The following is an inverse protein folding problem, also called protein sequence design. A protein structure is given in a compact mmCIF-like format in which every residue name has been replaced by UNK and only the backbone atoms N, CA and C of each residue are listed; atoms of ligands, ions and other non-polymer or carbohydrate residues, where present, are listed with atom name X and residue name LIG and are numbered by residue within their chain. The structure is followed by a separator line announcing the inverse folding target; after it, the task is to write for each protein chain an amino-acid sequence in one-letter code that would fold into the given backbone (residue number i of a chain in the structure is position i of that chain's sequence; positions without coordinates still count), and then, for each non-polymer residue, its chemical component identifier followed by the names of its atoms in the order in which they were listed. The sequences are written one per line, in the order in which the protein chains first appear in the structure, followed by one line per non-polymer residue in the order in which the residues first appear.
data_IF_693238417421
#
_entry.id   IF_693238417421
#
_cell.length_a   1.000
_cell.length_b   1.000
_cell.length_c   1.000
_cell.angle_alpha   90.00
_cell.angle_beta   90.00
_cell.angle_gamma   90.00
#
_symmetry.space_group_name_H-M   'P 1'
#
loop_
_entity.id
_entity.type
_entity.pdbx_description
1 polymer ?
#
# COMPACT_ATOMS: atom_id res chain seq x y z
N UNK A 1 14.64 -0.16 -15.76
CA UNK A 1 13.88 -0.88 -14.92
C UNK A 1 14.44 -0.71 -13.26
N UNK A 2 13.88 -0.13 -12.15
CA UNK A 2 14.27 0.24 -11.20
C UNK A 2 14.25 -1.60 -10.29
N UNK A 3 14.65 -1.24 -8.96
CA UNK A 3 14.49 -2.91 -8.22
C UNK A 3 13.47 -2.95 -7.83
N UNK A 4 12.20 -2.13 -7.51
CA UNK A 4 11.24 -2.16 -7.13
C UNK A 4 10.47 -3.03 -8.86
N UNK A 5 10.64 -2.61 -9.34
CA UNK A 5 10.37 -3.19 -10.98
C UNK A 5 10.72 -4.59 -11.53
N UNK A 6 11.90 -4.67 -10.96
CA UNK A 6 12.87 -6.12 -11.05
C UNK A 6 12.18 -7.62 -10.40
N UNK A 7 12.05 -6.83 -9.30
CA UNK A 7 11.03 -7.66 -8.11
C UNK A 7 9.94 -8.25 -8.75
N UNK A 8 9.16 -6.91 -8.66
CA UNK A 8 7.69 -7.17 -9.48
C UNK A 8 7.55 -8.06 -10.86
N UNK A 9 9.06 -8.36 -11.36
CA UNK A 9 8.99 -8.76 -12.84
C UNK A 9 9.17 -10.35 -12.40
N UNK A 10 10.14 -10.51 -11.01
CA UNK A 10 10.07 -12.14 -10.89
C UNK A 10 8.26 -12.68 -10.17
N UNK A 11 7.80 -11.96 -9.68
CA UNK A 11 6.45 -12.36 -8.87
C UNK A 11 5.72 -12.63 -10.42
N UNK A 12 5.66 -11.84 -11.31
CA UNK A 12 5.13 -11.77 -12.48
C UNK A 12 5.58 -13.14 -13.34
N UNK A 13 6.78 -13.86 -13.36
CA UNK A 13 6.89 -14.93 -13.64
C UNK A 13 6.49 -15.99 -13.00
N UNK A 14 6.34 -16.13 -11.80
CA UNK A 14 6.21 -17.18 -10.77
C UNK A 14 4.49 -17.23 -10.67
N UNK A 15 4.04 -16.02 -11.03
CA UNK A 15 2.61 -16.10 -11.16
C UNK A 15 2.17 -16.73 -12.76
N UNK A 16 2.95 -16.49 -13.68
CA UNK A 16 2.96 -17.35 -14.70
C UNK A 16 3.11 -18.50 -15.28
N UNK A 17 4.05 -19.16 -14.50
CA UNK A 17 4.17 -20.01 -13.90
C UNK A 17 3.19 -21.30 -13.21
N UNK A 18 2.35 -21.02 -12.55
CA UNK A 18 0.93 -21.81 -11.94
C UNK A 18 -0.23 -21.10 -12.90
N UNK A 19 -0.99 -22.12 -13.24
CA UNK A 19 -2.07 -21.94 -14.06
C UNK A 19 -3.17 -21.34 -13.50
N UNK A 20 -3.42 -21.16 -12.32
CA UNK A 20 -4.66 -20.69 -11.52
C UNK A 20 -4.26 -19.16 -11.35
N UNK A 21 -3.17 -18.58 -11.03
CA UNK A 21 -2.21 -17.59 -10.52
C UNK A 21 -2.31 -16.49 -11.98
N UNK A 22 -1.84 -17.35 -13.06
CA UNK A 22 -2.22 -16.95 -14.60
C UNK A 22 -3.26 -16.44 -15.05
N UNK A 23 -4.41 -17.05 -14.67
CA UNK A 23 -5.75 -17.03 -14.78
C UNK A 23 -6.52 -15.70 -13.87
N UNK A 24 -5.63 -15.70 -12.70
CA UNK A 24 -5.92 -14.57 -12.23
C UNK A 24 -5.50 -13.36 -12.46
N UNK A 25 -3.96 -13.08 -13.17
CA UNK A 25 -3.80 -11.89 -13.62
C UNK A 25 -4.20 -11.73 -14.82
N UNK A 26 -4.71 -12.63 -15.65
CA UNK A 26 -5.51 -12.74 -16.98
C UNK A 26 -7.16 -12.20 -16.82
N UNK A 27 -7.79 -12.42 -15.94
CA UNK A 27 -8.96 -11.62 -15.18
C UNK A 27 -8.77 -10.15 -15.08
N UNK A 28 -7.84 -10.36 -13.79
CA UNK A 28 -7.34 -8.57 -13.36
C UNK A 28 -6.80 -7.36 -14.61
N UNK A 29 -6.32 -8.04 -15.31
CA UNK A 29 -5.36 -7.77 -16.88
C UNK A 29 -7.20 -7.08 -17.31
N UNK A 30 -8.11 -7.62 -17.36
CA UNK A 30 -9.42 -7.34 -18.37
C UNK A 30 -10.15 -6.55 -18.24
N UNK A 31 -10.15 -6.77 -15.91
CA UNK A 31 -10.97 -5.63 -15.77
C UNK A 31 -10.58 -4.81 -15.68
N UNK A 32 -9.16 -4.29 -15.06
CA UNK A 32 -8.73 -2.96 -15.37
C UNK A 32 -8.92 -2.40 -17.02
N UNK A 33 -8.60 -3.59 -17.73
CA UNK A 33 -8.73 -2.79 -19.34
C UNK A 33 -10.30 -2.27 -19.28
N UNK A 34 -11.28 -2.76 -18.94
CA UNK A 34 -12.96 -2.69 -19.04
C UNK A 34 -13.14 -1.73 -17.81
N UNK A 35 -12.46 -1.65 -16.62
CA UNK A 35 -12.83 -0.47 -16.00
C UNK A 35 -13.87 -0.84 -15.04
N UNK A 36 -13.89 -2.30 -15.11
CA UNK A 36 -15.00 -2.63 -14.21
C UNK A 36 -14.44 -3.48 -12.56
N UNK A 37 -13.24 -3.14 -12.66
CA UNK A 37 -12.70 -3.38 -11.19
C UNK A 37 -12.63 -1.99 -10.39
N UNK A 38 -12.90 -2.08 -9.27
CA UNK A 38 -13.00 -1.27 -8.24
C UNK A 38 -12.13 -0.17 -7.96
N UNK A 39 -12.02 1.43 -8.76
CA UNK A 39 -11.20 2.26 -8.33
C UNK A 39 -10.70 2.53 -7.16
N UNK A 40 -11.46 2.30 -6.03
CA UNK A 40 -10.88 2.71 -4.59
C UNK A 40 -9.90 1.98 -4.34
N UNK A 41 -9.87 0.62 -4.70
CA UNK A 41 -9.20 -0.27 -4.23
C UNK A 41 -7.69 -0.23 -4.88
N UNK A 42 -7.99 0.02 -6.35
CA UNK A 42 -6.90 0.09 -7.37
C UNK A 42 -5.98 1.29 -6.51
N UNK A 43 -6.39 2.53 -6.25
CA UNK A 43 -5.92 3.50 -5.70
C UNK A 43 -5.31 3.65 -4.10
N UNK A 44 -5.67 2.70 -3.31
CA UNK A 44 -5.14 1.86 -1.85
C UNK A 44 -3.99 1.44 -2.72
N UNK A 45 -3.17 0.92 -3.88
CA UNK A 45 -2.17 0.28 -4.46
C UNK A 45 -0.80 1.10 -5.54
N UNK A 46 -1.54 1.86 -5.88
CA UNK A 46 -0.94 2.60 -7.00
C UNK A 46 -1.98 3.65 -7.57
N UNK A 47 -1.28 4.85 -7.80
CA UNK A 47 -1.68 6.07 -8.00
C UNK A 47 -0.42 6.49 -8.80
N UNK A 48 -1.03 6.48 -9.91
CA UNK A 48 -0.19 6.38 -11.05
C UNK A 48 -1.24 7.29 -12.12
N UNK A 49 -0.05 8.55 -12.77
CA UNK A 49 -1.08 9.51 -14.17
C UNK A 49 -1.45 8.31 -14.81
N UNK A 50 -0.51 7.33 -15.19
CA UNK A 50 -1.20 6.52 -16.46
C UNK A 50 -1.88 5.59 -15.82
N UNK A 51 -3.26 5.65 -16.99
CA UNK A 51 -4.48 4.52 -16.55
C UNK A 51 -4.34 3.49 -16.41
N UNK A 52 -4.55 2.38 -15.39
CA UNK A 52 -4.64 1.22 -15.20
C UNK A 52 -4.46 -0.02 -15.54
N UNK A 53 -5.48 0.41 -17.19
CA UNK A 53 -5.76 -0.63 -18.31
C UNK A 53 -4.76 -0.69 -18.74
N UNK A 54 -3.15 0.20 -19.25
CA UNK A 54 -2.21 -0.03 -19.56
C UNK A 54 -0.77 -0.03 -18.79
N UNK A 55 -1.51 -0.62 -17.51
CA UNK A 55 -0.03 -1.02 -16.65
C UNK A 55 0.80 -2.06 -17.35
N UNK A 56 1.68 -2.10 -17.39
CA UNK A 56 2.57 -3.60 -17.52
C UNK A 56 2.21 -5.04 -16.60
N UNK A 57 2.38 -5.77 -17.06
CA UNK A 57 1.97 -7.25 -16.22
C UNK A 57 2.54 -7.37 -14.92
N UNK A 58 3.76 -6.90 -14.64
CA UNK A 58 4.46 -7.12 -13.54
C UNK A 58 3.52 -5.84 -12.49
N UNK A 59 3.15 -5.29 -12.70
CA UNK A 59 2.83 -3.79 -11.70
C UNK A 59 1.28 -4.48 -11.63
N UNK A 60 0.56 -5.13 -12.75
CA UNK A 60 -0.78 -6.20 -12.58
C UNK A 60 -0.43 -7.28 -11.07
N UNK A 61 1.14 -8.11 -11.46
CA UNK A 61 0.65 -8.45 -10.16
C UNK A 61 1.11 -8.21 -8.84
N UNK A 62 2.13 -7.05 -8.92
CA UNK A 62 1.74 -6.39 -7.71
C UNK A 62 0.99 -6.14 -6.70
N UNK A 63 -0.35 -5.57 -8.12
CA UNK A 63 -1.78 -4.66 -7.53
C UNK A 63 -1.90 -6.16 -6.93
N UNK A 64 -2.30 -7.65 -7.36
CA UNK A 64 -2.63 -8.68 -7.22
C UNK A 64 -2.30 -9.04 -5.58
N UNK A 65 -0.80 -9.05 -5.54
CA UNK A 65 -0.36 -9.68 -4.43
C UNK A 65 -0.95 -8.47 -2.99
N UNK A 66 -0.69 -7.16 -3.28
CA UNK A 66 -0.77 -6.48 -2.36
C UNK A 66 -2.29 -6.25 -1.88
N UNK A 67 -3.50 -6.29 -2.64
CA UNK A 67 -4.54 -6.74 -2.36
C UNK A 67 -5.41 -8.04 -2.14
N UNK A 68 -4.51 -9.17 -2.03
CA UNK A 68 -4.48 -9.96 -1.56
C UNK A 68 -4.30 -10.48 -0.33
N UNK A 69 -2.88 -9.52 0.41
CA UNK A 69 -2.70 -9.25 1.37
C UNK A 69 -3.63 -8.67 1.95
N UNK A 70 -4.27 -7.56 1.44
CA UNK A 70 -5.18 -7.41 1.91
C UNK A 70 -6.66 -7.55 2.61
N UNK A 71 -6.77 -8.72 1.44
CA UNK A 71 -7.96 -9.56 1.64
C UNK A 71 -7.83 -10.59 2.95
N UNK A 72 -6.66 -11.29 2.91
CA UNK A 72 -6.29 -12.27 3.31
C UNK A 72 -6.07 -11.75 5.46
N UNK A 73 -5.83 -10.39 4.99
CA UNK A 73 -5.30 -9.90 6.64
C UNK A 73 -3.72 -9.90 6.80
N UNK A 74 -3.30 -10.12 5.57
CA UNK A 74 -1.63 -10.38 5.70
C UNK A 74 -1.29 -8.84 5.69
N UNK A 75 -2.55 -7.83 5.10
CA UNK A 75 -1.67 -6.34 5.39
C UNK A 75 -2.85 -5.89 5.81
N UNK A 76 -2.30 -4.75 6.96
CA UNK A 76 -3.45 -4.23 7.52
C UNK A 76 -3.56 -2.76 7.26
N UNK A 77 -4.58 -2.02 7.54
CA UNK A 77 -4.86 -1.00 6.99
C UNK A 77 -5.44 0.24 7.60
N UNK A 78 -5.74 1.30 7.92
CA UNK A 78 -6.58 2.58 8.19
C UNK A 78 -6.80 3.54 6.97
N UNK A 79 -7.87 4.64 7.29
CA UNK A 79 -7.09 6.08 6.81
C UNK A 79 -6.88 7.03 7.66
N UNK A 80 -5.52 8.11 7.67
CA UNK A 80 -5.15 8.74 8.44
C UNK A 80 -5.45 10.48 7.77
N UNK A 81 -6.11 11.28 8.71
CA UNK A 81 -6.63 12.51 8.08
C UNK A 81 -5.38 13.52 8.11
N UNK A 82 -5.11 14.13 7.23
CA UNK A 82 -3.59 14.88 7.03
C UNK A 82 -4.20 16.62 7.39
N UNK A 83 -5.74 16.94 7.61
CA UNK A 83 -6.47 18.16 7.95
C UNK A 83 -6.47 18.91 6.81
N UNK A 84 -5.57 18.70 5.64
CA UNK A 84 -5.08 20.03 4.82
C UNK A 84 -5.02 19.15 3.10
N UNK A 85 -5.34 19.99 2.16
CA UNK A 85 -5.15 19.35 0.78
C UNK A 85 -3.65 19.59 0.04
N UNK A 86 -2.77 18.28 -0.62
CA UNK A 86 -1.28 18.47 -0.53
C UNK A 86 -1.51 19.82 -2.24
N UNK A 87 -0.08 20.23 -1.55
CA UNK A 87 0.39 21.13 -2.83
C UNK A 87 0.46 20.36 -4.05
N UNK A 88 0.86 20.51 -5.33
CA UNK A 88 1.74 20.00 -6.24
C UNK A 88 3.12 19.40 -5.62
N UNK A 89 3.55 18.22 -6.54
CA UNK A 89 4.58 17.54 -5.63
C UNK A 89 6.09 18.51 -6.30
N UNK A 90 6.34 19.49 -7.04
CA UNK A 90 6.99 20.23 -6.40
C UNK A 90 7.13 21.00 -5.20
N UNK A 91 5.91 21.50 -4.85
CA UNK A 91 5.90 22.06 -3.32
C UNK A 91 5.94 20.89 -2.26
N UNK A 92 7.46 20.53 -2.73
CA UNK A 92 8.06 19.71 -1.18
C UNK A 92 8.06 20.68 0.12
N UNK A 93 8.87 21.83 0.33
CA UNK A 93 8.56 22.56 1.75
C UNK A 93 7.41 22.75 1.75
N UNK A 94 5.87 23.23 1.64
CA UNK A 94 4.65 23.17 1.65
C UNK A 94 4.23 21.67 2.04
N UNK A 95 4.65 20.69 1.34
CA UNK A 95 3.64 19.41 1.52
C UNK A 95 4.58 18.55 2.88
N UNK A 96 5.67 19.18 3.60
CA UNK A 96 6.46 19.01 4.50
C UNK A 96 5.88 19.84 5.39
N UNK A 97 5.24 21.01 5.48
CA UNK A 97 5.11 21.91 6.19
C UNK A 97 3.22 21.52 6.77
N UNK A 98 2.59 20.86 5.96
CA UNK A 98 1.55 20.18 5.73
C UNK A 98 1.54 18.87 7.02
N UNK A 99 2.65 18.07 6.22
CA UNK A 99 2.88 16.94 7.31
C UNK A 99 2.99 17.41 8.11
N UNK A 100 3.65 17.90 9.18
CA UNK A 100 3.86 18.03 10.28
C UNK A 100 2.58 18.46 11.20
N UNK A 101 1.78 18.81 10.76
CA UNK A 101 0.05 18.92 11.27
C UNK A 101 -0.82 17.59 11.43
N UNK A 102 0.00 16.60 11.50
CA UNK A 102 -0.58 15.46 11.71
C UNK A 102 -1.31 14.86 12.57
N UNK A 103 -2.48 14.71 13.13
CA UNK A 103 -3.20 14.51 14.58
C UNK A 103 -2.35 13.02 15.11
N UNK A 104 -2.15 13.30 16.50
CA UNK A 104 -1.95 12.44 17.28
C UNK A 104 -2.37 10.78 17.07
N UNK A 105 -1.15 10.15 17.20
CA UNK A 105 0.11 10.03 17.57
C UNK A 105 1.36 10.02 16.37
N UNK A 106 0.21 10.36 15.08
CA UNK A 106 1.13 10.15 13.76
C UNK A 106 2.37 11.49 13.60
N UNK A 107 3.23 11.24 13.24
CA UNK A 107 4.05 12.29 13.02
C UNK A 107 4.63 12.28 11.37
N UNK A 108 4.99 12.74 10.57
CA UNK A 108 5.90 12.61 9.30
C UNK A 108 6.81 13.52 8.85
N UNK A 109 7.94 13.25 8.38
CA UNK A 109 8.97 13.69 8.32
C UNK A 109 9.60 13.83 6.01
N UNK A 110 9.60 14.68 5.44
CA UNK A 110 9.94 14.29 4.05
C UNK A 110 11.04 14.60 4.12
N UNK A 111 12.05 13.90 2.95
CA UNK A 111 13.00 14.32 2.53
C UNK A 111 13.29 15.86 1.20
N UNK A 112 13.78 16.39 2.05
CA UNK A 112 13.28 17.55 0.60
C UNK A 112 14.42 18.17 -0.04
N UNK A 113 15.74 16.80 0.14
CA UNK A 113 16.78 17.01 -0.86
C UNK A 113 16.40 16.00 -2.34
N UNK A 114 15.14 14.90 -1.89
CA UNK A 114 15.59 13.90 -2.87
C UNK A 114 14.01 13.83 -3.27
N UNK A 115 13.81 13.72 -4.85
CA UNK A 115 13.08 13.37 -5.78
C UNK A 115 12.79 12.61 -6.78
N UNK A 116 11.90 11.26 -6.09
CA UNK A 116 11.83 9.81 -7.01
C UNK A 116 13.05 8.97 -6.18
N UNK A 117 13.40 9.19 -5.36
CA UNK A 117 14.26 8.07 -4.44
C UNK A 117 13.57 6.99 -4.18
N UNK A 118 13.83 6.04 -3.40
CA UNK A 118 12.82 4.62 -2.85
C UNK A 118 12.11 5.19 -2.17
N UNK A 119 12.15 6.15 -1.30
CA UNK A 119 11.18 6.82 -0.10
C UNK A 119 11.13 8.39 -0.46
N UNK A 120 10.62 8.78 -0.19
CA UNK A 120 10.01 10.39 0.03
C UNK A 120 10.46 11.05 1.26
N UNK A 121 10.15 10.28 2.20
CA UNK A 121 10.63 10.36 3.80
C UNK A 121 10.24 9.40 4.82
N UNK A 122 9.87 9.79 5.96
CA UNK A 122 9.08 8.99 6.84
C UNK A 122 7.82 9.07 7.55
N UNK A 123 7.29 8.15 7.87
CA UNK A 123 6.24 8.09 8.82
C UNK A 123 5.99 7.56 10.17
N UNK A 124 6.17 7.74 11.35
CA UNK A 124 6.12 6.74 12.40
C UNK A 124 4.91 7.33 13.32
N UNK A 125 4.70 6.87 13.93
CA UNK A 125 4.19 6.81 15.50
C UNK A 125 4.34 6.36 16.83
N UNK A 126 4.31 6.84 17.83
CA UNK A 126 4.90 6.61 19.33
C UNK A 126 4.06 6.15 20.71
N UNK A 127 2.74 6.22 19.94
CA UNK A 127 1.97 4.81 20.75
C UNK A 127 1.48 3.94 20.11
N UNK A 128 0.69 2.65 20.73
CA UNK A 128 -0.17 1.88 20.03
C UNK A 128 -1.51 2.23 19.09
N UNK A 129 -1.55 2.64 18.12
CA UNK A 129 -2.50 2.32 17.00
C UNK A 129 -3.47 1.26 16.35
N UNK A 130 -4.94 1.44 16.20
CA UNK A 130 -5.72 0.40 15.97
C UNK A 130 -5.82 0.06 14.40
N UNK A 131 -4.95 -0.99 13.86
CA UNK A 131 -5.27 -0.67 12.07
C UNK A 131 -7.02 -1.61 12.13
N UNK A 132 -7.05 -1.85 10.93
CA UNK A 132 -8.47 -2.75 10.25
C UNK A 132 -7.48 -3.37 9.86
N UNK A 133 -7.48 -4.48 10.45
CA UNK A 133 -7.05 -6.20 9.56
C UNK A 133 -8.26 -6.80 9.17
N UNK A 134 -8.28 -7.68 7.57
CA UNK A 134 -9.04 -8.65 7.10
C UNK A 134 -9.19 -10.04 8.22
N UNK A 135 -10.26 -10.53 8.32
CA UNK A 135 -10.31 -11.87 9.21
C UNK A 135 -10.03 -12.92 7.82
N UNK A 136 -9.98 -12.76 6.95
CA UNK A 136 -10.11 -14.08 5.64
C UNK A 136 -11.72 -14.43 5.37
N UNK A 137 -12.64 -13.80 6.09
CA UNK A 137 -14.01 -14.49 5.95
C UNK A 137 -14.56 -13.43 5.14
N UNK A 138 -14.84 -14.38 3.69
CA UNK A 138 -15.66 -13.59 2.73
C UNK A 138 -17.29 -13.63 3.55
N UNK A 139 -17.76 -12.21 3.30
CA UNK A 139 -19.26 -12.26 3.41
C UNK A 139 -20.12 -12.16 2.39
N UNK A 140 -21.08 -12.32 1.75
CA UNK A 140 -22.15 -12.43 0.89
C UNK A 140 -23.23 -11.45 1.55
N UNK A 141 -22.69 -9.99 0.84
CA UNK A 141 -23.26 -8.92 0.60
C UNK A 141 -24.75 -9.21 0.39
N UNK A 142 -26.05 -8.64 0.51
CA UNK A 142 -27.18 -9.06 0.18
C UNK A 142 -27.84 -8.51 -1.48
N UNK A 143 -26.52 -7.28 -1.90
CA UNK A 143 -26.21 -7.24 -3.25
C UNK A 143 -25.34 -8.06 -4.23
N UNK A 144 -24.78 -9.08 -3.82
CA UNK A 144 -23.75 -9.74 -4.63
C UNK A 144 -22.33 -9.02 -4.48
N UNK A 145 -22.19 -8.25 -3.87
CA UNK A 145 -20.85 -7.17 -3.57
C UNK A 145 -20.38 -8.25 -2.15
N UNK A 146 -19.03 -8.97 -2.47
CA UNK A 146 -18.17 -9.56 -1.31
C UNK A 146 -17.37 -8.78 -0.53
N UNK A 147 -17.90 -8.31 0.75
CA UNK A 147 -17.10 -7.88 1.62
C UNK A 147 -16.33 -8.96 2.51
N UNK A 148 -15.52 -8.01 3.24
CA UNK A 148 -14.30 -8.86 4.56
C UNK A 148 -14.96 -8.45 5.29
N UNK A 149 -15.20 -9.21 6.35
CA UNK A 149 -14.85 -8.97 7.67
C UNK A 149 -13.75 -8.42 8.41
N UNK A 150 -13.95 -7.50 8.63
CA UNK A 150 -12.75 -6.44 9.36
C UNK A 150 -12.46 -6.57 11.20
N UNK A 151 -11.73 -6.37 12.02
CA UNK A 151 -11.31 -5.89 13.28
C UNK A 151 -10.05 -5.25 13.34
N UNK A 152 -10.29 -4.22 14.41
CA UNK A 152 -9.30 -3.72 15.34
C UNK A 152 -8.16 -4.44 15.32
N UNK A 153 -7.29 -4.30 14.94
CA UNK A 153 -5.33 -4.73 15.45
C UNK A 153 -4.81 -4.04 15.71
N UNK A 154 -4.10 -4.17 16.66
CA UNK A 154 -2.97 -2.92 17.47
C UNK A 154 -1.76 -3.31 16.85
N UNK A 155 -1.46 -2.38 16.39
CA UNK A 155 -0.17 -1.86 15.38
C UNK A 155 1.02 -1.28 16.59
N UNK A 156 1.78 -1.78 17.50
CA UNK A 156 3.12 -1.09 18.34
C UNK A 156 3.85 0.52 17.49
N UNK A 157 4.16 0.62 18.17
CA UNK A 157 5.09 2.21 17.87
C UNK A 157 6.28 1.46 16.63
N UNK A 158 5.77 2.33 15.60
CA UNK A 158 6.48 1.99 14.54
C UNK A 158 7.42 3.40 13.80
N UNK A 159 8.00 2.86 12.77
CA UNK A 159 8.18 4.09 11.20
C UNK A 159 8.12 3.06 10.01
N UNK A 160 7.75 4.06 8.80
CA UNK A 160 8.00 3.12 8.10
C UNK A 160 8.54 4.45 7.15
N UNK A 161 8.80 3.88 5.74
CA UNK A 161 8.93 5.03 4.82
C UNK A 161 7.84 5.68 4.54
N UNK A 162 8.00 7.20 3.38
CA UNK A 162 6.69 7.61 3.14
C UNK A 162 6.79 7.99 1.55
N UNK A 163 5.38 7.60 0.74
CA UNK A 163 5.58 7.65 -0.50
C UNK A 163 4.40 9.39 -0.92
N UNK A 164 4.56 10.16 -1.60
CA UNK A 164 4.63 11.65 -1.47
C UNK A 164 4.01 11.37 -3.37
N UNK A 165 3.06 11.62 -3.71
CA UNK A 165 2.45 12.24 -5.08
C UNK A 165 2.43 10.78 -5.92
N UNK A 166 3.11 10.05 -6.52
CA UNK A 166 3.06 9.27 -7.23
C UNK A 166 3.91 7.81 -6.71
N UNK A 167 2.77 6.83 -6.75
CA UNK A 167 3.64 5.36 -6.33
C UNK A 167 3.04 4.42 -7.23
N UNK A 168 3.81 3.37 -8.00
CA UNK A 168 3.66 2.40 -8.41
C UNK A 168 3.10 1.10 -7.31
N UNK A 169 2.31 0.17 -7.96
CA UNK A 169 2.10 -0.98 -6.99
C UNK A 169 3.52 -1.83 -6.83
N UNK A 170 4.31 -2.11 -7.65
CA UNK A 170 5.65 -2.59 -7.37
C UNK A 170 6.37 -2.14 -6.61
N UNK A 171 6.25 -0.71 -6.17
CA UNK A 171 6.87 -0.29 -5.33
C UNK A 171 5.88 -0.25 -3.70
N UNK A 172 5.02 -0.28 -3.60
CA UNK A 172 3.90 -0.80 -2.59
C UNK A 172 4.29 -1.70 -2.11
N UNK A 173 4.75 -2.92 -3.18
CA UNK A 173 5.10 -4.18 -2.71
C UNK A 173 6.12 -4.05 -2.13
N UNK A 174 7.38 -3.32 -2.55
CA UNK A 174 8.38 -3.32 -1.98
C UNK A 174 8.79 -3.03 -1.18
N UNK A 175 7.98 -1.77 -0.67
CA UNK A 175 8.25 -1.09 1.23
C UNK A 175 7.29 -2.56 1.91
N UNK A 176 6.35 -2.57 1.70
CA UNK A 176 5.82 -4.17 2.18
C UNK A 176 6.17 -4.95 2.88
N UNK A 177 6.79 -5.50 1.30
CA UNK A 177 8.23 -6.71 1.90
C UNK A 177 9.11 -6.66 3.04
N UNK A 178 9.69 -5.18 2.57
CA UNK A 178 10.79 -4.72 2.99
C UNK A 178 11.05 -4.07 4.67
N UNK A 179 9.98 -3.05 4.50
CA UNK A 179 10.00 -2.27 5.59
C UNK A 179 8.92 -2.31 6.44
N UNK A 180 8.42 -3.54 6.26
CA UNK A 180 7.09 -3.76 6.52
C UNK A 180 5.60 -2.54 6.73
N UNK A 181 6.22 -1.51 5.69
CA UNK A 181 4.53 -0.46 5.51
C UNK A 181 4.91 -0.10 4.52
N UNK A 182 3.90 1.04 3.75
CA UNK A 182 3.94 1.89 2.76
C UNK A 182 2.77 2.81 2.92
N UNK A 183 3.09 3.89 3.26
CA UNK A 183 1.59 5.08 2.78
C UNK A 183 1.60 5.16 1.97
N UNK A 184 0.57 5.58 1.32
CA UNK A 184 0.32 5.92 -0.12
C UNK A 184 -0.27 7.26 -0.29
N UNK A 185 0.25 7.89 -1.06
CA UNK A 185 -0.11 9.52 -1.15
C UNK A 185 -1.22 10.62 -0.98
N UNK A 186 -1.43 10.86 -0.59
CA UNK A 186 -2.06 12.34 0.23
C UNK A 186 -3.36 12.57 -0.53
N UNK A 187 -3.67 12.19 -1.60
CA UNK A 187 -4.81 12.28 -2.49
C UNK A 187 -5.58 11.18 -1.72
N UNK A 188 -5.50 9.78 -1.26
CA UNK A 188 -6.32 9.02 -0.66
C UNK A 188 -5.59 9.08 0.74
N UNK A 189 -6.54 8.43 1.45
CA UNK A 189 -5.62 8.83 2.83
C UNK A 189 -4.75 7.19 2.90
N UNK A 190 -3.66 7.57 4.11
CA UNK A 190 -2.19 7.34 3.86
C UNK A 190 -2.58 5.68 4.87
N UNK A 191 -2.10 4.67 4.56
CA UNK A 191 -1.84 3.60 4.94
C UNK A 191 -1.84 2.18 4.28
N UNK A 192 -0.56 1.35 4.55
CA UNK A 192 -0.60 0.01 4.65
C UNK A 192 0.55 -0.73 5.25
N UNK A 193 0.74 -1.57 5.68
CA UNK A 193 1.07 -1.94 7.07
C UNK A 193 1.50 -3.70 6.78
N UNK A 194 2.33 -4.61 6.29
CA UNK A 194 2.54 -5.93 6.91
C UNK A 194 2.82 -6.47 7.90
N UNK A 195 1.69 -6.93 8.97
CA UNK A 195 1.49 -7.39 10.20
C UNK A 195 2.96 -8.67 10.85
N UNK A 196 2.86 -9.58 9.42
CA UNK A 196 3.55 -10.89 9.22
C UNK A 196 4.92 -10.55 9.88
N UNK A 197 5.20 -9.63 9.50
CA UNK A 197 6.51 -9.04 10.04
C UNK A 197 6.88 -8.33 10.91
N UNK A 198 5.77 -7.64 11.23
CA UNK A 198 5.48 -6.73 12.91
C UNK A 198 5.27 -8.05 14.15
N UNK A 199 5.18 -8.97 14.44
CA UNK A 199 4.58 -10.30 15.05
C UNK A 199 6.25 -10.89 15.47
N UNK A 200 7.19 -11.12 14.27
CA UNK A 200 8.18 -11.57 14.55
C UNK A 200 9.63 -11.06 14.80
N UNK A 201 9.67 -9.85 14.22
CA UNK A 201 10.86 -9.26 14.64
C UNK A 201 10.64 -8.64 16.17
N UNK A 202 9.43 -8.53 16.64
CA UNK A 202 9.34 -8.35 17.99
C UNK A 202 10.16 -9.62 19.19
N UNK A 203 9.85 -10.53 18.90
CA UNK A 203 10.19 -11.58 19.56
C UNK A 203 11.96 -12.01 19.41
N UNK A 204 12.65 -11.37 18.44
CA UNK A 204 13.96 -11.30 18.17
C UNK A 204 14.82 -10.49 19.04
N UNK A 205 14.41 -9.47 19.58
CA UNK A 205 15.27 -8.52 19.81
C UNK A 205 14.56 -8.26 21.47
N UNK A 206 13.84 -9.52 21.70
CA UNK A 206 13.37 -9.43 23.76
C UNK A 206 14.12 -10.59 24.41
N UNK A 207 15.46 -10.95 23.28
CA UNK A 207 16.24 -12.25 23.89
C UNK A 207 17.40 -11.59 23.92
#
# INVERSE_FOLDING_TARGET
MTVHEDAAQVLLEERQADPDSALTLAKMSASLYEGTYNRQLIAWVGQTPQDPAYWPAHQVAALIDVLDGLAYGRIVRRRIAIGETPGPDADRHGNAARLRNLGAPFHADLDRSQNGADSDGTLWWDQTVNFWRALGVRTLHQQGIHGSLHAPFEVRPWRVPLEVGYTLPSRTLMHLAVESGCPQPWRSPLRLLDPAELGEAATARAT
#
